data_IF_075243558061
#
_entry.id   IF_075243558061
#
_cell.length_a   1.000
_cell.length_b   1.000
_cell.length_c   1.000
_cell.angle_alpha   90.00
_cell.angle_beta   90.00
_cell.angle_gamma   90.00
#
_symmetry.space_group_name_H-M   'P 1'
#
loop_
_entity.id
_entity.type
_entity.pdbx_description
1 polymer ?
#
# COMPACT_ATOMS: atom_id res chain seq x y z
N UNK A 1 -34.42 -12.61 -6.21
CA UNK A 1 -32.57 -13.17 -5.96
C UNK A 1 -32.08 -14.05 -5.55
N UNK A 2 -31.23 -15.24 -5.99
CA UNK A 2 -30.83 -16.41 -5.55
C UNK A 2 -29.48 -15.65 -4.70
N UNK A 3 -29.55 -16.50 -3.41
CA UNK A 3 -28.42 -16.12 -2.65
C UNK A 3 -26.91 -16.03 -3.20
N UNK A 4 -26.61 -16.75 -4.20
CA UNK A 4 -25.20 -16.53 -5.09
C UNK A 4 -25.35 -15.22 -5.27
N UNK A 5 -26.12 -15.03 -5.58
CA UNK A 5 -26.33 -13.24 -6.69
C UNK A 5 -26.44 -12.18 -5.58
N UNK A 6 -27.11 -12.85 -4.48
CA UNK A 6 -26.59 -11.61 -3.01
C UNK A 6 -25.36 -11.62 -2.98
N UNK A 7 -24.31 -12.87 -2.54
CA UNK A 7 -23.17 -13.02 -2.14
C UNK A 7 -22.02 -12.40 -3.10
N UNK A 8 -22.37 -12.25 -4.65
CA UNK A 8 -21.41 -11.77 -5.45
C UNK A 8 -22.00 -10.00 -5.76
N UNK A 9 -23.12 -9.99 -5.23
CA UNK A 9 -23.17 -8.26 -5.21
C UNK A 9 -22.61 -8.01 -4.20
N UNK A 10 -22.25 -8.55 -2.79
CA UNK A 10 -21.31 -8.27 -1.18
C UNK A 10 -20.21 -8.23 -2.19
N UNK A 11 -19.49 -9.19 -2.57
CA UNK A 11 -18.23 -9.55 -3.08
C UNK A 11 -17.72 -8.28 -3.97
N UNK A 12 -18.75 -7.43 -4.83
CA UNK A 12 -18.10 -6.66 -5.94
C UNK A 12 -18.54 -5.36 -4.97
N UNK A 13 -19.14 -5.38 -4.50
CA UNK A 13 -19.18 -3.55 -3.24
C UNK A 13 -18.29 -3.64 -2.87
N UNK A 14 -17.82 -4.93 -1.89
CA UNK A 14 -16.38 -4.42 -0.84
C UNK A 14 -15.32 -4.35 -1.89
N UNK A 15 -14.72 -5.24 -3.36
CA UNK A 15 -14.06 -4.86 -3.48
C UNK A 15 -13.53 -3.56 -4.34
N UNK A 16 -14.88 -3.35 -4.42
CA UNK A 16 -15.22 -1.18 -5.64
C UNK A 16 -15.29 -0.44 -4.24
N UNK A 17 -15.64 -0.77 -2.93
CA UNK A 17 -15.36 0.43 -2.37
C UNK A 17 -13.67 0.64 -1.40
N UNK A 18 -13.65 -0.78 -1.87
CA UNK A 18 -11.65 -0.89 -1.04
C UNK A 18 -11.10 -0.47 -2.06
N UNK A 19 -11.00 -0.80 -3.00
CA UNK A 19 -9.94 -0.59 -4.18
C UNK A 19 -10.28 1.37 -4.49
N UNK A 20 -11.42 1.85 -4.47
CA UNK A 20 -11.62 3.50 -5.02
C UNK A 20 -10.90 3.92 -3.68
N UNK A 21 -11.55 3.71 -2.54
CA UNK A 21 -11.28 4.69 -1.29
C UNK A 21 -9.60 4.53 -1.06
N UNK A 22 -9.00 3.67 -1.06
CA UNK A 22 -7.60 2.82 -1.02
C UNK A 22 -6.91 3.72 -2.00
N UNK A 23 -7.22 3.62 -3.34
CA UNK A 23 -7.01 4.23 -4.65
C UNK A 23 -6.68 6.05 -4.24
N UNK A 24 -8.08 6.55 -3.72
CA UNK A 24 -7.98 8.06 -3.85
C UNK A 24 -7.20 8.36 -2.28
N UNK A 25 -7.08 7.18 -1.43
CA UNK A 25 -6.41 7.87 -0.18
C UNK A 25 -4.72 8.11 -0.52
N UNK A 26 -4.16 6.72 -1.09
CA UNK A 26 -2.65 6.83 -1.39
C UNK A 26 -2.17 7.44 -2.53
N UNK A 27 -3.32 7.66 -3.86
CA UNK A 27 -2.79 8.62 -4.77
C UNK A 27 -2.97 10.13 -3.99
N UNK A 28 -3.69 10.58 -3.05
CA UNK A 28 -4.09 11.47 -2.75
C UNK A 28 -2.73 11.97 -1.65
N UNK A 29 -2.09 11.03 -0.79
CA UNK A 29 -1.18 11.27 0.43
C UNK A 29 -0.07 11.29 -0.46
N UNK A 30 -0.07 10.49 -1.96
CA UNK A 30 1.37 10.08 -2.24
C UNK A 30 1.73 11.97 -3.41
N UNK A 31 0.42 11.94 -3.73
CA UNK A 31 1.01 13.36 -4.35
C UNK A 31 1.44 14.75 -3.53
N UNK A 32 0.77 14.41 -1.98
CA UNK A 32 0.47 15.61 -1.09
C UNK A 32 1.98 15.76 -0.03
N UNK A 33 2.09 14.21 0.24
CA UNK A 33 3.47 13.77 1.05
C UNK A 33 4.30 12.69 0.36
N UNK A 34 4.31 12.28 -0.50
CA UNK A 34 5.16 11.36 -0.80
C UNK A 34 4.47 9.95 0.55
N UNK A 35 4.47 8.69 -0.56
CA UNK A 35 4.25 7.14 0.66
C UNK A 35 5.07 6.56 0.19
N UNK A 36 6.44 6.50 -0.72
CA UNK A 36 7.83 5.40 -0.72
C UNK A 36 8.79 6.57 -0.89
N UNK A 37 9.80 5.76 -0.53
CA UNK A 37 11.09 6.26 -1.12
C UNK A 37 11.24 6.16 -2.59
N UNK A 38 12.39 6.71 -2.99
CA UNK A 38 12.75 6.57 -4.09
C UNK A 38 13.62 5.38 -4.17
N UNK A 39 13.10 4.95 -5.33
CA UNK A 39 13.89 3.67 -6.38
C UNK A 39 15.55 3.14 -5.49
N UNK A 40 16.53 4.09 -5.95
CA UNK A 40 17.50 4.17 -5.37
C UNK A 40 17.56 4.17 -3.76
N UNK A 41 17.01 4.56 -3.41
CA UNK A 41 16.72 4.55 -1.41
C UNK A 41 16.49 3.17 -1.23
N UNK A 42 15.26 3.05 -1.75
CA UNK A 42 14.76 1.78 -1.48
C UNK A 42 15.77 0.08 -1.76
N UNK A 43 16.35 0.44 -3.04
CA UNK A 43 17.55 -0.51 -3.58
C UNK A 43 18.41 -0.60 -2.43
N UNK A 44 19.15 1.08 -1.91
CA UNK A 44 20.11 1.14 -0.68
C UNK A 44 19.67 0.35 0.59
N UNK A 45 18.71 0.77 0.96
CA UNK A 45 18.07 -0.06 2.04
C UNK A 45 17.16 1.21 2.90
N UNK A 46 15.94 0.95 3.62
CA UNK A 46 15.26 1.58 4.08
C UNK A 46 16.16 1.83 5.81
N UNK A 47 16.86 1.24 6.25
CA UNK A 47 17.55 0.89 7.71
C UNK A 47 18.82 1.84 7.29
N UNK A 48 19.50 1.89 6.20
CA UNK A 48 20.63 2.50 5.88
C UNK A 48 20.44 4.35 5.73
N UNK A 49 19.15 4.35 5.04
CA UNK A 49 18.62 5.59 4.25
C UNK A 49 17.86 6.06 5.74
N UNK A 50 17.12 5.62 6.28
CA UNK A 50 16.01 6.56 6.55
C UNK A 50 16.28 5.91 8.61
N UNK A 51 17.32 5.24 8.93
CA UNK A 51 17.18 4.83 10.45
C UNK A 51 18.83 4.87 10.74
N UNK A 52 19.98 5.19 9.51
CA UNK A 52 21.30 5.16 10.12
C UNK A 52 21.56 3.85 10.45
N UNK A 53 20.99 2.95 10.48
CA UNK A 53 21.35 1.63 10.80
C UNK A 53 21.54 0.08 9.83
N UNK A 54 22.29 -0.50 10.26
CA UNK A 54 22.20 -2.27 9.30
C UNK A 54 21.27 -3.13 10.26
N UNK A 55 20.56 -3.93 10.10
CA UNK A 55 19.39 -4.74 10.75
C UNK A 55 19.84 -5.79 10.96
N UNK A 56 21.05 -6.05 10.52
CA UNK A 56 22.34 -7.57 11.16
C UNK A 56 23.72 -6.56 11.44
N UNK A 57 24.50 -6.97 12.22
CA UNK A 57 25.93 -6.75 12.11
C UNK A 57 26.47 -8.39 12.10
N UNK A 58 27.18 -8.56 10.92
CA UNK A 58 27.96 -9.68 10.45
C UNK A 58 28.51 -9.92 11.89
N UNK A 59 28.33 -10.90 12.69
CA UNK A 59 29.40 -11.37 13.76
C UNK A 59 29.71 -13.21 13.21
#
# INVERSE_FOLDING_TARGET
MNQVSIQALGIVVTASWSALFSYLILKGLDKWIGLRVTPDQEVQGLDQVLHEETGYLDL
#
